data_IF_658088357824
#
_entry.id   IF_658088357824
#
_cell.length_a   1.000
_cell.length_b   1.000
_cell.length_c   1.000
_cell.angle_alpha   90.00
_cell.angle_beta   90.00
_cell.angle_gamma   90.00
#
_symmetry.space_group_name_H-M   'P 1'
#
loop_
_entity.id
_entity.type
_entity.pdbx_description
1 polymer ?
#
# COMPACT_ATOMS: atom_id res chain seq x y z
N UNK A 1 4.83 0.71 -10.98
CA UNK A 1 4.56 -1.02 -9.94
C UNK A 1 4.03 -0.17 -8.38
N UNK A 2 3.24 -1.34 -8.13
CA UNK A 2 2.96 -0.49 -6.43
C UNK A 2 2.77 -1.71 -5.38
N UNK A 3 2.89 -1.70 -4.64
CA UNK A 3 3.24 -2.69 -3.79
C UNK A 3 1.47 -2.33 -2.77
N UNK A 4 0.46 -3.21 -2.56
CA UNK A 4 -0.50 -2.98 -1.93
C UNK A 4 -0.33 -3.13 -0.92
N UNK A 5 -0.72 -2.73 0.40
CA UNK A 5 -0.21 -3.16 2.17
C UNK A 5 -1.86 -3.06 2.50
N UNK A 6 -2.54 -2.63 2.39
CA UNK A 6 -3.93 -2.68 2.87
C UNK A 6 -4.57 -2.16 2.15
N UNK A 7 -6.24 -2.47 2.40
CA UNK A 7 -7.04 -1.81 1.86
C UNK A 7 -8.42 -1.97 2.40
N UNK A 8 -8.84 -0.94 4.05
CA UNK A 8 -9.52 -0.82 5.04
C UNK A 8 -10.80 0.11 3.88
N UNK A 9 -11.82 0.11 5.02
CA UNK A 9 -13.17 0.25 4.26
C UNK A 9 -13.59 1.75 4.86
N UNK A 10 -12.68 2.25 5.88
CA UNK A 10 -12.47 3.69 6.78
C UNK A 10 -11.33 4.56 6.54
N UNK A 11 -11.38 5.31 5.41
CA UNK A 11 -10.19 6.43 5.25
C UNK A 11 -9.49 6.68 5.94
N UNK A 12 -10.05 6.78 7.72
CA UNK A 12 -9.30 7.22 8.55
C UNK A 12 -8.13 6.19 9.12
N UNK A 13 -8.33 4.94 8.62
CA UNK A 13 -7.39 4.26 9.00
C UNK A 13 -6.54 3.61 7.46
N UNK A 14 -6.88 4.37 6.41
CA UNK A 14 -6.09 4.05 5.24
C UNK A 14 -5.34 5.50 5.58
N UNK A 15 -5.31 6.59 6.59
CA UNK A 15 -4.56 7.50 6.46
C UNK A 15 -3.72 7.20 7.58
N UNK A 16 -4.17 7.11 8.60
CA UNK A 16 -2.97 6.62 9.55
C UNK A 16 -2.15 5.67 9.45
N UNK A 17 -2.62 4.81 8.79
CA UNK A 17 -1.39 3.98 7.93
C UNK A 17 -0.67 4.28 6.41
N UNK A 18 -1.12 5.15 6.05
CA UNK A 18 -0.17 6.47 5.20
C UNK A 18 0.68 7.32 5.82
N UNK A 19 0.26 7.60 6.98
CA UNK A 19 1.74 9.01 7.85
C UNK A 19 2.23 7.87 8.38
N UNK A 20 2.06 6.65 8.76
CA UNK A 20 3.11 5.38 8.99
C UNK A 20 4.23 5.56 8.60
N UNK A 21 4.13 4.89 7.02
CA UNK A 21 4.80 4.69 6.42
C UNK A 21 5.42 5.90 5.69
N UNK A 22 4.72 6.90 5.61
CA UNK A 22 5.25 8.13 5.56
C UNK A 22 6.53 8.51 6.11
N UNK A 23 6.46 7.85 7.33
CA UNK A 23 7.18 8.82 8.68
C UNK A 23 8.43 7.58 8.45
N UNK A 24 7.98 6.39 8.14
CA UNK A 24 9.00 4.99 7.46
C UNK A 24 9.91 5.30 6.38
N UNK A 25 9.40 6.66 5.62
CA UNK A 25 10.62 6.74 4.59
C UNK A 25 9.75 6.50 3.20
N UNK A 26 8.44 5.41 3.12
CA UNK A 26 8.05 4.89 1.75
C UNK A 26 7.31 5.88 1.34
N UNK A 27 7.41 6.34 0.00
CA UNK A 27 6.17 7.00 -0.97
C UNK A 27 4.76 6.18 -1.25
N UNK A 28 4.05 6.74 -0.45
CA UNK A 28 2.51 6.41 -0.76
C UNK A 28 1.77 7.01 -1.22
N UNK A 29 0.95 6.06 -1.84
CA UNK A 29 -0.48 6.88 -2.35
C UNK A 29 -2.10 5.92 -1.63
N UNK A 30 -3.08 6.68 -1.70
CA UNK A 30 -4.42 6.10 -1.47
C UNK A 30 -5.41 6.01 -2.62
N UNK A 31 -5.70 5.17 -2.97
CA UNK A 31 -6.26 4.67 -3.88
C UNK A 31 -7.87 4.37 -3.65
N UNK A 32 -9.06 5.01 -4.10
CA UNK A 32 -10.31 4.68 -3.70
C UNK A 32 -10.72 4.09 -4.70
N UNK A 33 -11.21 2.91 -4.27
CA UNK A 33 -11.77 1.19 -5.26
C UNK A 33 -13.25 1.10 -4.79
N UNK A 34 -13.91 0.81 -5.73
CA UNK A 34 -15.40 0.33 -5.81
C UNK A 34 -15.36 -1.22 -5.88
N UNK A 35 -15.74 -2.19 -4.39
CA UNK A 35 -15.40 -3.37 -5.06
C UNK A 35 -16.96 -4.28 -4.18
N UNK A 36 -18.06 -4.77 -5.37
CA UNK A 36 -19.17 -5.10 -5.79
C UNK A 36 -19.91 -4.38 -4.45
N UNK A 37 -19.95 -2.93 -4.82
CA UNK A 37 -21.13 -2.08 -4.11
C UNK A 37 -20.27 -1.42 -2.86
N UNK A 38 -18.74 -2.24 -2.12
CA UNK A 38 -18.22 -2.11 -1.15
C UNK A 38 -16.94 -0.84 -1.90
N UNK A 39 -17.42 0.34 -0.68
CA UNK A 39 -16.13 0.96 -0.85
C UNK A 39 -14.55 0.73 -0.06
N UNK A 40 -13.55 0.94 -0.38
CA UNK A 40 -12.38 0.75 0.11
C UNK A 40 -11.20 1.68 -0.03
N UNK A 41 -10.56 1.85 0.57
CA UNK A 41 -8.98 2.64 0.69
C UNK A 41 -7.64 2.07 0.38
N UNK A 42 -7.56 1.81 -0.65
CA UNK A 42 -5.98 1.11 -0.59
C UNK A 42 -4.96 2.29 -0.58
N UNK A 43 -4.35 1.48 0.19
CA UNK A 43 -2.91 1.92 0.63
C UNK A 43 -2.28 1.37 -0.18
N UNK A 44 -1.31 1.92 -1.21
CA UNK A 44 -0.15 2.05 -2.10
C UNK A 44 1.03 2.39 -1.90
N UNK A 45 2.01 1.84 -2.05
CA UNK A 45 3.51 2.05 -1.89
C UNK A 45 4.05 1.55 -2.87
N UNK A 46 5.10 2.91 -3.19
CA UNK A 46 6.31 2.93 -4.08
C UNK A 46 5.74 3.88 -5.58
N UNK A 47 5.78 3.09 -6.86
CA UNK A 47 6.15 4.04 -7.81
C UNK A 47 7.10 3.68 -9.30
N UNK A 48 7.10 2.09 -8.53
CA UNK A 48 8.64 1.63 -8.78
C UNK A 48 8.56 1.81 -10.77
N UNK A 49 9.65 1.48 -11.31
CA UNK A 49 9.80 1.49 -13.05
C UNK A 49 9.11 0.20 -13.45
N UNK A 50 10.04 -0.70 -12.53
CA UNK A 50 9.84 -2.24 -12.86
C UNK A 50 9.66 -3.38 -11.17
N UNK A 51 8.86 -4.47 -12.09
CA UNK A 51 8.31 -5.59 -11.32
C UNK A 51 9.43 -5.99 -10.02
N UNK A 52 10.74 -5.84 -10.72
CA UNK A 52 11.97 -6.23 -10.04
C UNK A 52 12.03 -5.36 -8.47
N UNK A 53 12.19 -3.93 -8.92
CA UNK A 53 12.11 -2.87 -8.14
C UNK A 53 11.11 -3.43 -7.11
N UNK A 54 9.67 -2.96 -7.18
CA UNK A 54 8.73 -3.81 -6.63
C UNK A 54 8.78 -4.71 -5.96
N UNK A 55 9.04 -5.69 -6.24
CA UNK A 55 9.76 -7.07 -5.14
C UNK A 55 10.83 -6.56 -4.28
N UNK A 56 11.79 -6.10 -4.42
CA UNK A 56 12.62 -5.63 -3.34
C UNK A 56 11.60 -4.88 -2.24
N UNK A 57 10.69 -3.81 -3.03
CA UNK A 57 10.14 -3.12 -1.91
C UNK A 57 8.95 -3.71 -1.22
N UNK A 58 8.57 -4.88 -1.90
CA UNK A 58 7.92 -5.56 -0.28
C UNK A 58 8.73 -6.22 0.20
N UNK A 59 9.64 -6.76 -0.16
CA UNK A 59 10.91 -7.43 1.15
C UNK A 59 11.12 -6.41 2.73
N UNK A 60 11.35 -5.18 1.44
CA UNK A 60 11.75 -4.08 2.69
C UNK A 60 10.32 -3.93 3.73
N UNK A 61 9.33 -3.59 2.98
CA UNK A 61 7.78 -3.88 3.69
C UNK A 61 7.35 -4.18 4.51
N UNK A 62 7.72 -5.75 4.33
CA UNK A 62 7.78 -6.78 5.11
C UNK A 62 8.63 -7.14 6.67
N UNK A 63 9.58 -6.23 7.01
CA UNK A 63 10.64 -5.97 7.65
C UNK A 63 9.50 -5.00 8.96
N UNK A 64 8.52 -4.26 8.17
CA UNK A 64 7.65 -3.17 9.13
C UNK A 64 7.03 -3.80 10.07
N UNK A 65 6.74 -3.81 11.40
CA UNK A 65 6.28 -4.88 12.37
C UNK A 65 4.71 -4.21 12.61
N UNK A 66 4.49 -3.42 12.30
CA UNK A 66 3.41 -2.22 12.28
C UNK A 66 2.04 -2.76 11.01
N UNK A 67 2.67 -3.56 9.89
CA UNK A 67 2.14 -4.09 8.61
C UNK A 67 0.95 -4.97 9.00
N UNK A 68 -0.32 -5.38 8.87
CA UNK A 68 -1.34 -6.49 9.37
C UNK A 68 -1.55 -6.71 7.82
N UNK A 69 -0.67 -7.97 7.41
CA UNK A 69 -0.96 -8.84 6.52
C UNK A 69 0.48 -8.64 5.55
N UNK A 70 0.55 -9.41 4.57
CA UNK A 70 1.67 -9.57 3.56
C UNK A 70 1.09 -8.50 2.36
N UNK A 71 2.14 -7.79 2.08
CA UNK A 71 2.18 -6.59 0.49
C UNK A 71 2.22 -7.72 -0.64
N UNK A 72 0.97 -7.17 -1.46
CA UNK A 72 1.50 -7.56 -2.94
C UNK A 72 1.39 -6.39 -4.22
N UNK A 73 2.02 -6.86 -5.06
CA UNK A 73 2.52 -6.19 -6.16
C UNK A 73 1.05 -6.12 -6.78
N UNK A 74 0.73 -4.84 -7.25
CA UNK A 74 -0.07 -4.34 -8.04
C UNK A 74 0.13 -3.30 -9.32
N UNK A 75 -0.02 -3.66 -10.34
CA UNK A 75 0.31 -2.37 -11.40
C UNK A 75 -1.48 -1.75 -12.01
N UNK A 76 -1.19 -0.24 -11.52
CA UNK A 76 -2.10 0.98 -11.27
C UNK A 76 -1.61 1.35 -12.93
N UNK A 77 -2.89 1.26 -13.83
CA UNK A 77 -2.49 1.82 -14.96
C UNK A 77 -3.07 3.40 -14.92
#
# INVERSE_FOLDING_TARGET
>A
WYAQVLAPKELSEAQALSDKLKDSGFPVVIEHAEVRGQQYYRVLVGGEESRQQAEILIKQLQREKYLKGDPFLRMIR
#
